data_IF_009769762340
#
_entry.id   IF_009769762340
#
_cell.length_a   1.000
_cell.length_b   1.000
_cell.length_c   1.000
_cell.angle_alpha   90.00
_cell.angle_beta   90.00
_cell.angle_gamma   90.00
#
_symmetry.space_group_name_H-M   'P 1'
#
loop_
_entity.id
_entity.type
_entity.pdbx_description
1 polymer ?
#
# COMPACT_ATOMS: atom_id res chain seq x y z
N UNK A 1 -6.06 -14.37 7.66
CA UNK A 1 -5.26 -13.74 7.99
C UNK A 1 -4.54 -12.67 7.34
N UNK A 2 -5.30 -10.87 7.10
CA UNK A 2 -4.70 -9.86 6.50
C UNK A 2 -4.19 -8.63 7.64
N UNK A 3 -4.51 -9.00 8.53
CA UNK A 3 -4.36 -7.75 9.84
C UNK A 3 -2.79 -8.06 10.13
N UNK A 4 -2.32 -9.00 10.27
CA UNK A 4 -1.11 -9.39 11.23
C UNK A 4 0.40 -9.00 10.15
N UNK A 5 -0.33 -9.11 8.87
CA UNK A 5 0.75 -8.75 8.03
C UNK A 5 1.09 -7.10 7.44
N UNK A 6 0.02 -6.30 7.80
CA UNK A 6 0.19 -4.73 7.82
C UNK A 6 1.15 -4.49 8.43
N UNK A 7 1.82 -3.60 7.80
CA UNK A 7 3.25 -2.63 8.04
C UNK A 7 2.84 -1.34 8.49
N UNK A 8 3.24 -1.08 9.45
CA UNK A 8 3.12 0.33 9.81
C UNK A 8 4.71 0.93 8.91
N UNK A 9 4.62 1.79 8.20
CA UNK A 9 5.97 2.77 7.88
C UNK A 9 5.96 4.01 8.52
N UNK A 10 7.19 3.95 8.93
CA UNK A 10 7.42 5.53 9.21
C UNK A 10 8.66 5.87 8.58
N UNK A 11 8.65 7.15 7.87
CA UNK A 11 9.74 8.15 7.62
C UNK A 11 9.81 9.45 7.81
N UNK A 12 10.56 9.55 8.43
CA UNK A 12 10.78 11.28 9.30
C UNK A 12 9.50 11.48 10.35
N UNK A 13 8.86 12.41 10.17
CA UNK A 13 7.67 12.30 10.58
C UNK A 13 6.43 12.17 9.49
N UNK A 14 6.48 11.71 8.73
CA UNK A 14 5.64 10.82 7.81
C UNK A 14 4.86 9.37 8.51
N UNK A 15 3.66 9.21 8.17
CA UNK A 15 3.33 7.86 8.75
C UNK A 15 2.43 7.05 7.15
N UNK A 16 3.11 6.53 7.47
CA UNK A 16 2.07 5.25 5.81
C UNK A 16 1.59 3.86 6.00
N UNK A 17 1.43 2.96 5.56
CA UNK A 17 1.33 1.33 5.28
C UNK A 17 1.59 0.49 4.34
N UNK A 18 2.11 -0.55 4.65
CA UNK A 18 2.41 -1.46 4.04
C UNK A 18 1.76 -3.06 3.73
N UNK A 19 2.81 -3.53 3.20
CA UNK A 19 2.07 -4.94 2.97
C UNK A 19 3.26 -6.33 3.56
N UNK A 20 3.31 -6.99 4.48
CA UNK A 20 4.47 -7.92 4.34
C UNK A 20 4.25 -9.04 4.05
N UNK A 21 4.89 -9.81 3.13
CA UNK A 21 5.01 -11.04 2.28
C UNK A 21 5.93 -11.81 2.16
N UNK A 22 5.81 -12.74 2.25
CA UNK A 22 6.89 -14.27 1.40
C UNK A 22 6.63 -14.07 0.10
N UNK A 23 7.73 -14.74 -0.60
CA UNK A 23 7.92 -14.96 -2.60
C UNK A 23 7.58 -16.31 -2.43
N UNK A 24 7.05 -16.48 -2.95
CA UNK A 24 6.45 -18.14 -3.84
C UNK A 24 7.56 -19.00 -3.74
N UNK A 25 9.06 -18.24 -4.37
CA UNK A 25 9.99 -19.22 -5.05
C UNK A 25 10.83 -19.92 -4.11
N UNK A 26 11.31 -18.60 -2.83
CA UNK A 26 12.58 -18.63 -1.57
C UNK A 26 11.92 -17.87 -0.67
N UNK A 27 12.77 -18.38 0.75
CA UNK A 27 12.71 -17.71 1.72
C UNK A 27 12.78 -16.00 2.40
N UNK A 28 12.83 -15.12 0.92
CA UNK A 28 13.18 -14.15 1.00
C UNK A 28 11.38 -13.74 1.14
N UNK A 29 11.50 -12.11 2.35
CA UNK A 29 10.50 -12.00 2.61
C UNK A 29 10.11 -10.44 2.22
N UNK A 30 9.26 -9.36 1.83
CA UNK A 30 9.24 -8.43 0.92
C UNK A 30 7.59 -7.62 1.89
N UNK A 31 8.12 -6.36 1.60
CA UNK A 31 7.14 -5.09 1.73
C UNK A 31 6.66 -4.54 0.78
N UNK A 32 5.62 -4.72 0.60
CA UNK A 32 4.84 -3.75 -0.95
C UNK A 32 4.43 -2.54 -0.33
N UNK A 33 4.58 -1.28 -0.80
CA UNK A 33 3.67 -0.09 -0.32
C UNK A 33 3.72 1.04 -1.42
N UNK A 34 3.19 2.10 -1.11
CA UNK A 34 3.38 3.44 -2.01
C UNK A 34 4.67 3.71 -2.08
N UNK A 35 5.17 4.71 -3.29
CA UNK A 35 6.76 5.06 -2.87
C UNK A 35 6.54 6.56 -2.65
N UNK A 36 5.32 7.27 -2.84
CA UNK A 36 5.33 8.03 -1.37
C UNK A 36 5.25 8.02 0.01
N UNK A 37 4.54 6.68 0.61
CA UNK A 37 4.67 6.26 1.84
C UNK A 37 5.87 6.58 2.12
N UNK A 38 7.45 5.86 1.39
CA UNK A 38 8.76 5.82 1.74
C UNK A 38 9.50 6.77 1.47
N UNK A 39 8.68 8.25 1.17
CA UNK A 39 9.55 9.29 0.37
C UNK A 39 9.78 10.02 1.71
N UNK A 40 11.04 10.35 1.84
CA UNK A 40 11.62 11.08 2.73
C UNK A 40 11.44 13.00 2.79
N UNK A 41 11.09 13.11 1.09
CA UNK A 41 10.78 14.60 0.79
C UNK A 41 9.49 14.64 0.93
N UNK A 42 8.52 14.65 1.29
CA UNK A 42 7.12 14.49 1.36
C UNK A 42 6.68 16.34 1.78
N UNK A 43 7.85 16.23 2.55
CA UNK A 43 7.56 17.92 3.09
C UNK A 43 8.29 19.29 2.47
N UNK A 44 9.04 19.02 1.53
CA UNK A 44 9.53 19.72 0.41
C UNK A 44 9.52 19.54 -0.96
N UNK A 45 8.95 18.52 -1.35
CA UNK A 45 8.46 17.98 -2.97
C UNK A 45 7.63 19.10 -3.56
N UNK A 46 7.74 20.13 -3.87
CA UNK A 46 6.58 20.97 -4.58
C UNK A 46 5.47 20.31 -5.66
N UNK A 47 5.91 19.47 -6.19
CA UNK A 47 4.84 18.69 -6.86
C UNK A 47 3.85 17.61 -6.17
N UNK A 48 4.01 17.34 -5.13
CA UNK A 48 3.29 16.67 -3.89
C UNK A 48 2.70 17.84 -3.40
N UNK A 49 3.26 18.78 -2.98
CA UNK A 49 2.44 19.94 -2.10
C UNK A 49 1.32 20.84 -2.58
N UNK A 50 1.65 20.84 -4.36
CA UNK A 50 0.58 21.49 -5.06
C UNK A 50 0.03 20.21 -5.64
N UNK A 51 -0.30 19.37 -5.27
CA UNK A 51 -1.08 18.11 -5.62
C UNK A 51 -1.14 17.99 -7.25
N UNK A 52 0.37 17.62 -7.58
CA UNK A 52 -0.14 17.24 -9.21
C UNK A 52 -0.07 16.29 -8.93
N UNK A 53 -1.64 16.00 -10.17
CA UNK A 53 -1.68 14.45 -10.55
C UNK A 53 -0.34 14.07 -10.44
N UNK A 54 -0.75 12.33 -10.19
CA UNK A 54 0.47 11.68 -10.25
C UNK A 54 1.73 11.98 -10.21
N UNK A 55 2.17 12.89 -9.84
CA UNK A 55 3.19 13.78 -9.53
C UNK A 55 4.53 12.08 -8.88
N UNK A 56 4.29 11.57 -7.90
CA UNK A 56 4.77 10.38 -7.25
C UNK A 56 5.14 9.27 -8.43
N UNK A 57 4.18 8.82 -9.82
CA UNK A 57 4.14 8.01 -10.68
C UNK A 57 5.64 8.36 -11.60
N UNK A 58 5.60 9.12 -11.80
CA UNK A 58 6.88 9.69 -12.34
C UNK A 58 8.28 10.27 -11.85
N UNK A 59 7.97 10.22 -10.50
CA UNK A 59 9.15 10.85 -9.94
C UNK A 59 10.40 9.56 -9.81
N UNK A 60 11.55 10.52 -10.50
CA UNK A 60 12.80 9.46 -10.88
C UNK A 60 13.80 9.50 -9.14
N UNK A 61 13.60 10.15 -8.22
CA UNK A 61 14.14 10.10 -6.71
C UNK A 61 14.69 9.30 -6.27
N UNK A 62 15.97 8.73 -6.18
CA UNK A 62 15.93 6.85 -5.16
C UNK A 62 15.20 7.40 -3.51
N UNK A 63 15.19 6.74 -2.77
CA UNK A 63 14.80 5.93 -1.93
C UNK A 63 15.78 5.88 -0.89
N UNK A 64 15.83 6.74 0.07
CA UNK A 64 16.70 6.66 1.13
C UNK A 64 16.06 5.67 2.17
N UNK A 65 16.62 4.40 1.63
CA UNK A 65 15.44 3.39 2.93
C UNK A 65 16.77 3.16 4.19
N UNK A 66 17.34 4.35 4.64
CA UNK A 66 18.46 3.92 5.95
C UNK A 66 17.10 4.63 6.73
N UNK A 67 16.34 6.03 6.40
CA UNK A 67 15.10 6.44 6.99
C UNK A 67 13.75 5.70 7.15
N UNK A 68 14.09 4.70 6.50
CA UNK A 68 12.43 4.02 7.11
C UNK A 68 12.36 3.05 7.76
N UNK A 69 11.21 2.97 8.79
CA UNK A 69 11.50 2.13 9.44
C UNK A 69 9.90 1.31 9.68
N UNK A 70 10.03 -0.12 8.98
CA UNK A 70 8.47 -1.07 9.13
C UNK A 70 8.41 -1.53 10.47
N UNK A 71 7.11 -1.69 11.12
CA UNK A 71 6.81 -2.11 12.23
C UNK A 71 5.22 -2.93 12.08
N UNK A 72 5.95 -4.39 12.31
CA UNK A 72 4.69 -5.02 11.72
C UNK A 72 3.83 -4.77 13.55
N UNK A 73 2.98 -6.17 13.19
CA UNK A 73 2.25 -6.28 14.86
C UNK A 73 3.04 -6.75 16.21
N UNK A 74 2.84 -6.55 17.32
CA UNK A 74 3.87 -7.06 18.23
C UNK A 74 4.79 -6.12 18.48
N UNK A 75 4.94 -4.67 17.34
CA UNK A 75 5.69 -3.80 17.52
C UNK A 75 7.56 -4.45 17.18
N UNK A 76 7.42 -5.55 16.48
CA UNK A 76 8.34 -6.24 15.56
C UNK A 76 8.71 -5.18 14.14
N UNK A 77 10.03 -4.87 14.34
CA UNK A 77 10.23 -3.62 13.40
C UNK A 77 11.22 -5.05 12.31
N UNK A 78 11.17 -4.57 10.93
CA UNK A 78 11.80 -4.69 10.19
C UNK A 78 12.84 -3.95 9.21
N UNK A 79 14.01 -4.43 8.84
CA UNK A 79 14.90 -3.58 8.50
C UNK A 79 15.08 -3.68 6.73
N UNK A 80 14.79 -2.49 6.25
CA UNK A 80 14.94 -2.65 4.22
C UNK A 80 16.69 -3.38 4.28
N UNK A 81 16.79 -3.83 3.55
CA UNK A 81 17.77 -4.52 2.95
C UNK A 81 17.97 -4.16 1.24
N UNK A 82 16.99 -3.67 0.43
CA UNK A 82 17.05 -3.30 -0.70
C UNK A 82 15.39 -2.94 -1.81
N UNK A 83 15.35 -2.24 -2.69
CA UNK A 83 14.26 -1.71 -3.21
C UNK A 83 14.11 -2.16 -4.42
N UNK A 84 13.10 -1.77 -5.02
CA UNK A 84 12.87 -1.91 -6.51
C UNK A 84 11.04 -0.78 -6.72
N UNK A 85 11.52 0.11 -7.44
CA UNK A 85 10.39 1.19 -7.43
C UNK A 85 10.00 0.59 -8.90
N UNK A 86 8.53 0.41 -9.21
CA UNK A 86 7.60 0.19 -10.46
C UNK A 86 7.79 1.67 -11.67
N UNK A 87 8.17 1.59 -12.68
CA UNK A 87 8.25 2.73 -13.49
C UNK A 87 6.57 3.01 -13.47
N UNK A 88 6.56 4.56 -13.52
CA UNK A 88 5.26 4.66 -14.05
C UNK A 88 3.65 4.80 -13.09
N UNK A 89 4.30 3.84 -11.62
CA UNK A 89 3.64 3.46 -10.97
C UNK A 89 3.75 4.29 -9.57
N UNK A 90 3.49 4.42 -8.32
CA UNK A 90 3.09 4.51 -6.86
C UNK A 90 3.20 3.61 -6.33
N UNK A 91 4.20 2.45 -6.30
CA UNK A 91 4.36 1.28 -5.96
C UNK A 91 6.04 1.14 -5.87
N UNK A 92 6.27 0.55 -4.72
CA UNK A 92 7.85 0.17 -4.23
C UNK A 92 7.42 -1.26 -3.55
N UNK A 93 8.61 -2.25 -4.08
CA UNK A 93 8.88 -3.45 -3.47
C UNK A 93 9.89 -3.32 -2.57
N UNK A 94 10.24 -3.60 -1.09
CA UNK A 94 11.49 -3.42 -0.20
C UNK A 94 11.41 -4.56 0.25
N UNK A 95 12.91 -5.79 -0.28
CA UNK A 95 13.16 -6.57 0.27
C UNK A 95 13.34 -5.81 2.31
N UNK A 96 13.32 -7.24 3.22
CA UNK A 96 13.52 -7.11 4.45
C UNK A 96 13.77 -7.97 5.46
N UNK A 97 14.84 -7.37 6.22
CA UNK A 97 14.97 -9.14 7.13
C UNK A 97 15.00 -9.84 7.93
N UNK A 98 12.94 -9.95 7.71
CA UNK A 98 12.24 -10.80 8.35
C UNK A 98 11.72 -11.35 7.81
N UNK A 99 11.37 -12.76 8.43
CA UNK A 99 10.34 -14.04 7.55
C UNK A 99 9.10 -14.05 7.43
N UNK A 100 8.40 -13.62 6.61
CA UNK A 100 6.73 -14.08 6.30
C UNK A 100 6.55 -15.41 5.51
N UNK A 101 5.69 -16.04 6.54
CA UNK A 101 5.21 -17.18 6.10
C UNK A 101 3.72 -17.08 5.13
N UNK A 102 3.73 -16.17 4.68
CA UNK A 102 2.53 -15.85 4.08
C UNK A 102 2.97 -15.37 2.44
N UNK A 103 2.49 -16.47 1.70
CA UNK A 103 2.58 -16.12 0.30
C UNK A 103 1.93 -14.86 -0.48
N UNK A 104 1.56 -14.03 -1.48
CA UNK A 104 0.52 -13.03 -1.77
C UNK A 104 -0.06 -13.50 -3.31
N UNK A 105 -1.12 -13.72 -3.57
CA UNK A 105 -1.68 -13.74 -5.28
C UNK A 105 -1.67 -12.47 -5.58
N UNK A 106 -2.01 -12.85 -6.72
CA UNK A 106 -2.41 -11.02 -7.50
C UNK A 106 -3.51 -11.53 -8.30
N UNK A 107 -4.51 -11.00 -7.75
CA UNK A 107 -5.95 -10.60 -8.94
C UNK A 107 -6.58 -9.55 -9.46
N UNK A 108 -7.09 -9.71 -10.75
CA UNK A 108 -8.23 -8.83 -10.82
C UNK A 108 -9.05 -8.03 -10.74
N UNK A 109 -9.32 -6.85 -10.46
CA UNK A 109 -10.87 -6.00 -10.43
C UNK A 109 -11.59 -6.25 -10.69
N UNK A 110 -12.66 -7.93 -10.23
CA UNK A 110 -13.89 -8.31 -11.13
C UNK A 110 -14.84 -8.63 -9.66
N UNK A 111 -14.62 -8.34 -8.68
CA UNK A 111 -15.51 -8.11 -7.54
C UNK A 111 -16.28 -6.64 -7.04
N UNK A 112 -17.71 -7.04 -6.55
CA UNK A 112 -18.11 -5.40 -5.90
C UNK A 112 -17.64 -5.03 -4.62
N UNK A 113 -17.14 -5.94 -4.13
CA UNK A 113 -16.44 -5.09 -2.16
C UNK A 113 -15.35 -6.29 -2.32
N UNK A 114 -14.67 -5.38 -1.41
CA UNK A 114 -13.20 -5.42 -1.29
C UNK A 114 -12.57 -5.14 0.08
N UNK A 115 -11.44 -5.11 0.49
CA UNK A 115 -11.26 -4.48 2.09
C UNK A 115 -9.41 -4.67 1.94
N UNK A 116 -9.34 -3.23 2.96
CA UNK A 116 -7.80 -3.15 3.06
C UNK A 116 -7.63 -3.12 4.92
N UNK A 117 -6.55 -3.50 5.13
CA UNK A 117 -6.07 -3.23 6.44
C UNK A 117 -5.12 -2.28 6.68
N UNK A 118 -5.21 -1.54 6.90
CA UNK A 118 -4.31 -0.23 7.29
C UNK A 118 -3.78 0.60 8.45
N UNK A 119 -2.65 1.53 8.24
CA UNK A 119 -2.72 2.26 10.01
C UNK A 119 -3.49 3.51 9.67
N UNK A 120 -4.00 3.94 10.14
CA UNK A 120 -4.05 5.22 10.40
C UNK A 120 -3.08 6.21 10.98
N UNK A 121 -2.14 7.45 10.67
CA UNK A 121 -1.44 8.52 11.21
C UNK A 121 -2.08 8.28 12.71
N UNK A 122 -0.98 8.27 13.45
CA UNK A 122 -1.07 8.13 15.27
C UNK A 122 -1.84 7.01 15.55
N UNK A 123 -2.29 5.97 15.06
CA UNK A 123 -2.71 4.65 15.45
C UNK A 123 -1.65 3.44 15.68
N UNK A 124 -1.60 2.69 16.43
CA UNK A 124 -0.85 1.90 16.65
C UNK A 124 -1.07 0.30 16.48
N UNK A 125 -2.68 0.51 16.08
CA UNK A 125 -3.23 -0.95 15.48
C UNK A 125 -3.79 -0.89 13.89
N UNK A 126 -3.50 -1.75 13.30
CA UNK A 126 -4.11 -1.52 11.32
C UNK A 126 -5.82 -1.44 11.87
N UNK A 127 -6.81 -0.46 11.05
CA UNK A 127 -7.40 -0.72 10.89
C UNK A 127 -8.51 -1.30 9.77
N UNK A 128 -9.36 -1.94 10.24
CA UNK A 128 -9.89 -2.43 8.37
C UNK A 128 -11.48 -1.69 8.07
N UNK A 129 -10.88 -1.34 6.52
CA UNK A 129 -11.57 -0.32 5.85
C UNK A 129 -12.28 -1.39 4.96
N UNK A 130 -14.02 -1.41 4.76
CA UNK A 130 -14.75 -2.10 4.01
C UNK A 130 -14.93 -1.11 2.68
N UNK A 131 -14.66 -1.78 1.28
CA UNK A 131 -14.67 -0.84 0.15
C UNK A 131 -15.48 -1.60 -0.51
N UNK A 132 -16.36 -0.76 -1.54
CA UNK A 132 -17.38 -0.97 -2.12
C UNK A 132 -16.74 -1.11 -3.59
N UNK A 133 -17.87 -1.18 -5.04
CA UNK A 133 -17.59 -1.39 -6.20
C UNK A 133 -16.68 -0.48 -6.48
N UNK A 134 -15.63 -0.62 -7.22
CA UNK A 134 -14.53 -0.10 -7.72
C UNK A 134 -14.82 0.50 -9.07
N UNK A 135 -14.49 1.90 -9.37
CA UNK A 135 -14.13 2.46 -10.52
C UNK A 135 -13.03 2.63 -11.10
N UNK A 136 -12.41 2.53 -12.53
CA UNK A 136 -11.70 2.48 -13.09
C UNK A 136 -11.23 3.78 -14.06
N UNK A 137 -10.40 4.54 -14.07
CA UNK A 137 -10.36 6.04 -14.59
C UNK A 137 -8.87 6.11 -14.98
N UNK A 138 -8.84 6.16 -16.45
CA UNK A 138 -7.09 6.27 -16.46
C UNK A 138 -6.00 5.49 -15.89
N UNK A 139 -6.06 4.10 -15.62
CA UNK A 139 -5.47 2.97 -14.89
C UNK A 139 -4.86 3.28 -13.40
N UNK A 140 -6.09 4.30 -12.63
CA UNK A 140 -6.15 4.26 -11.51
C UNK A 140 -7.10 3.41 -11.40
N UNK A 141 -7.44 2.96 -10.28
CA UNK A 141 -8.82 2.14 -9.57
C UNK A 141 -9.14 2.90 -7.72
N UNK A 142 -10.20 3.37 -8.59
CA UNK A 142 -10.71 4.35 -7.28
C UNK A 142 -12.43 3.22 -6.43
N UNK A 143 -11.83 3.18 -5.33
CA UNK A 143 -12.50 2.27 -4.50
C UNK A 143 -13.65 3.26 -3.32
N UNK A 144 -14.44 3.12 -3.15
CA UNK A 144 -15.53 4.41 -2.59
C UNK A 144 -16.12 3.59 -1.13
N UNK A 145 -15.49 4.15 0.17
CA UNK A 145 -15.07 3.49 1.45
C UNK A 145 -16.64 3.74 1.80
N UNK A 146 -16.98 2.09 2.26
CA UNK A 146 -18.46 1.65 2.71
C UNK A 146 -19.02 2.23 3.37
N UNK A 147 -19.79 3.25 3.34
CA UNK A 147 -20.79 3.93 4.39
C UNK A 147 -21.90 3.33 4.68
N UNK A 148 -22.05 3.45 6.54
CA UNK A 148 -23.75 2.91 7.00
C UNK A 148 -24.41 3.98 6.75
N UNK A 149 -25.94 3.92 6.30
CA UNK A 149 -26.84 4.79 5.97
C UNK A 149 -26.60 5.97 6.75
N UNK A 150 -26.27 6.34 7.81
CA UNK A 150 -25.95 7.81 8.66
C UNK A 150 -25.14 8.81 8.42
N UNK A 151 -26.08 9.59 7.67
CA UNK A 151 -25.40 10.86 6.86
C UNK A 151 -24.25 11.45 8.50
N UNK A 152 -22.62 11.20 7.77
CA UNK A 152 -21.60 11.31 8.49
C UNK A 152 -21.37 12.96 7.61
N UNK A 153 -21.31 14.33 8.68
CA UNK A 153 -21.36 15.26 8.25
C UNK A 153 -19.79 16.16 7.77
N UNK A 154 -19.04 14.51 7.74
CA UNK A 154 -17.55 14.88 7.29
C UNK A 154 -16.94 14.02 6.40
N UNK A 155 -15.92 14.20 5.22
CA UNK A 155 -15.60 13.60 4.62
C UNK A 155 -14.62 12.52 5.27
N UNK A 156 -15.08 11.42 4.73
CA UNK A 156 -14.47 9.95 5.41
C UNK A 156 -12.53 10.26 5.14
N UNK A 157 -12.77 10.20 3.88
CA UNK A 157 -11.21 10.20 3.23
C UNK A 157 -10.42 10.96 4.26
N UNK A 158 -10.98 11.91 4.64
CA UNK A 158 -9.82 13.07 5.48
C UNK A 158 -9.47 12.26 6.91
N UNK A 159 -9.98 11.03 7.41
CA UNK A 159 -9.93 10.34 8.38
C UNK A 159 -9.19 9.15 8.29
N UNK A 160 -8.53 8.93 6.93
CA UNK A 160 -7.68 8.28 6.11
C UNK A 160 -6.37 8.42 6.46
N UNK A 161 -5.98 9.36 6.61
CA UNK A 161 -4.42 9.83 6.30
C UNK A 161 -3.42 8.31 7.31
N UNK A 162 -2.29 8.17 6.76
CA UNK A 162 -1.66 7.07 6.60
C UNK A 162 -1.85 5.90 5.79
N UNK A 163 -3.31 5.44 5.78
CA UNK A 163 -3.50 4.37 4.67
C UNK A 163 -3.20 3.76 3.70
N UNK A 164 -2.00 5.01 3.13
CA UNK A 164 -1.22 4.44 1.97
C UNK A 164 -0.51 3.60 1.67
N UNK A 165 -0.26 2.85 0.61
CA UNK A 165 0.19 1.62 0.95
C UNK A 165 0.03 0.25 1.19
N UNK A 166 -1.73 0.62 2.09
CA UNK A 166 -2.39 -0.99 2.00
C UNK A 166 -2.53 -1.62 1.02
N UNK A 167 -2.50 -2.84 1.38
CA UNK A 167 -3.34 -3.54 -0.11
C UNK A 167 -4.79 -4.17 0.12
N UNK A 168 -5.21 -3.96 -0.88
CA UNK A 168 -6.62 -4.55 -1.11
C UNK A 168 -7.38 -5.42 -1.42
N UNK A 169 -7.98 -6.55 -1.21
CA UNK A 169 -8.05 -7.86 -0.85
C UNK A 169 -9.82 -8.00 -0.98
N UNK A 170 -10.07 -9.04 -1.82
CA UNK A 170 -11.49 -9.40 -2.26
C UNK A 170 -12.22 -10.43 -1.22
N UNK A 171 -11.33 -11.07 -0.19
CA UNK A 171 -12.09 -12.13 1.07
C UNK A 171 -11.20 -12.13 2.15
N UNK A 172 -11.38 -11.87 3.07
CA UNK A 172 -10.73 -12.07 4.31
C UNK A 172 -10.76 -14.21 5.18
N UNK A 173 -10.91 -14.45 4.47
CA UNK A 173 -11.70 -15.64 4.79
C UNK A 173 -10.24 -17.39 4.21
N UNK A 174 -9.68 -16.58 3.61
CA UNK A 174 -8.80 -17.46 2.45
C UNK A 174 -7.32 -17.45 3.01
N UNK A 175 -7.11 -18.88 2.67
CA UNK A 175 -5.48 -19.47 3.40
C UNK A 175 -4.79 -18.95 2.54
N UNK A 176 -4.81 -17.90 1.29
CA UNK A 176 -3.88 -17.16 0.81
C UNK A 176 -4.80 -16.22 0.22
N UNK A 177 -4.29 -15.14 0.33
CA UNK A 177 -5.15 -13.70 0.36
C UNK A 177 -4.42 -13.22 -1.36
N UNK A 178 -5.49 -13.08 -2.09
CA UNK A 178 -5.38 -12.27 -3.44
C UNK A 178 -5.51 -10.68 -2.96
N UNK A 179 -4.35 -10.49 -3.50
CA UNK A 179 -4.46 -8.56 -3.71
C UNK A 179 -4.65 -8.03 -4.99
N UNK A 180 -5.03 -7.01 -5.35
CA UNK A 180 -5.78 -6.74 -6.30
C UNK A 180 -4.94 -5.06 -6.45
N UNK A 181 -5.06 -4.42 -5.35
CA UNK A 181 -4.47 -3.05 -5.66
C UNK A 181 -3.49 -2.57 -4.87
N UNK A 182 -3.01 -1.33 -4.96
CA UNK A 182 -2.32 -0.78 -3.49
C UNK A 182 -2.99 0.94 -3.55
N UNK A 183 -3.62 1.07 -2.19
CA UNK A 183 -3.63 2.26 -2.01
C UNK A 183 -3.07 3.45 -2.04
N UNK A 184 -2.96 4.46 -2.92
CA UNK A 184 -1.84 5.63 -2.74
C UNK A 184 -2.63 6.64 -2.40
N UNK A 185 -3.72 7.06 -2.55
CA UNK A 185 -4.45 8.41 -2.52
C UNK A 185 -5.51 8.49 -1.75
N UNK A 186 -5.81 9.47 -0.62
CA UNK A 186 -7.44 9.63 -0.41
C UNK A 186 -7.83 11.04 -1.02
N UNK A 187 -8.89 10.10 -1.68
CA UNK A 187 -9.73 11.30 -2.72
C UNK A 187 -11.12 11.54 -2.14
N UNK A 188 -11.52 12.71 -3.18
CA UNK A 188 -12.99 13.42 -2.98
C UNK A 188 -13.90 12.20 -2.80
N UNK A 189 -15.01 12.83 -2.12
CA UNK A 189 -16.31 11.87 -2.18
C UNK A 189 -16.15 10.23 -1.66
N UNK A 190 -15.12 10.24 -0.41
CA UNK A 190 -14.98 9.26 0.19
C UNK A 190 -14.41 7.75 -0.86
N UNK A 191 -13.11 8.28 -1.66
CA UNK A 191 -12.82 7.36 -2.58
C UNK A 191 -11.34 6.98 -1.62
N UNK A 192 -10.71 6.49 -2.10
CA UNK A 192 -9.58 5.75 -1.99
C UNK A 192 -8.62 5.33 -3.35
N UNK A 193 -8.00 6.31 -3.88
CA UNK A 193 -7.27 5.96 -5.07
C UNK A 193 -5.95 4.97 -5.24
N UNK A 194 -6.08 4.08 -6.19
CA UNK A 194 -5.41 2.83 -5.88
C UNK A 194 -4.56 2.66 -7.69
N UNK A 195 -3.43 1.82 -6.64
CA UNK A 195 -2.37 1.25 -8.34
C UNK A 195 -2.68 -0.35 -8.26
N UNK A 196 -3.61 -0.26 -9.31
CA UNK A 196 -3.59 -2.11 -9.86
C UNK A 196 -2.53 -2.87 -10.13
N UNK A 197 -2.52 -4.08 -9.60
CA UNK A 197 -1.53 -5.04 -9.49
C UNK A 197 -1.32 -5.88 -10.76
N UNK A 198 -2.31 -6.28 -11.11
CA UNK A 198 -2.53 -7.24 -12.31
C UNK A 198 -2.07 -7.40 -13.43
N UNK A 199 -1.49 -5.64 -13.64
CA UNK A 199 -0.57 -5.22 -14.94
C UNK A 199 0.77 -5.05 -14.92
N UNK A 200 1.22 -5.54 -13.70
CA UNK A 200 2.64 -5.44 -13.36
C UNK A 200 3.41 -6.55 -13.90
N UNK A 201 4.70 -6.16 -14.26
CA UNK A 201 5.81 -7.01 -15.19
C UNK A 201 6.34 -7.84 -13.71
N UNK A 202 5.63 -8.18 -13.09
CA UNK A 202 6.82 -9.11 -12.10
C UNK A 202 7.72 -9.51 -12.36
N UNK A 203 8.11 -10.08 -13.77
CA UNK A 203 9.82 -10.53 -14.53
C UNK A 203 10.33 -9.45 -13.71
N UNK A 204 10.35 -8.63 -13.93
CA UNK A 204 11.30 -7.41 -13.92
C UNK A 204 11.75 -7.32 -12.39
N UNK A 205 10.55 -7.27 -11.74
CA UNK A 205 10.66 -7.64 -10.06
C UNK A 205 11.69 -8.49 -9.73
N UNK A 206 11.17 -9.59 -10.17
CA UNK A 206 11.65 -11.09 -10.13
C UNK A 206 13.15 -11.16 -10.56
N UNK A 207 13.39 -10.44 -11.59
CA UNK A 207 14.77 -10.42 -12.20
C UNK A 207 16.15 -9.60 -11.22
N UNK A 208 15.16 -8.35 -10.64
CA UNK A 208 16.09 -7.41 -9.87
C UNK A 208 16.66 -7.98 -8.30
N UNK A 209 15.14 -8.88 -7.98
CA UNK A 209 15.42 -9.79 -6.87
C UNK A 209 16.63 -11.12 -6.88
N UNK A 210 16.35 -11.39 -8.15
CA UNK A 210 16.99 -12.75 -8.38
C UNK A 210 16.27 -14.03 -7.84
N UNK A 211 15.12 -13.97 -8.12
CA UNK A 211 13.80 -14.91 -7.71
C UNK A 211 13.44 -16.13 -7.94
#
# INVERSE_FOLDING_TARGET
MSRKNAVKIKVNDSESSGYFFKASSKDDSFVISSKHGLCSRQSDCEEFLDNVQNCCRLCTQDLNIDNISFEIEGNKKLKPISYFSLENKDIVITKVDGVSNYPLRIGKIEKEKYYTYGYKSKCDKPGRILLNEPDLLDGICYFNICSDATPELIEKSEEYYGVSGSLVFDSPEKDVLTAHAVITTNETNNDLGSEILHDIDFKEINNFFRL
#
